data_IF_058010015905
#
_entry.id   IF_058010015905
#
_cell.length_a   1.000
_cell.length_b   1.000
_cell.length_c   1.000
_cell.angle_alpha   90.00
_cell.angle_beta   90.00
_cell.angle_gamma   90.00
#
_symmetry.space_group_name_H-M   'P 1'
#
loop_
_entity.id
_entity.type
_entity.pdbx_description
1 polymer ?
#
# COMPACT_ATOMS: atom_id res chain seq x y z
N UNK A 1 6.86 1.11 -18.53
CA UNK A 1 6.35 -0.06 -17.90
C UNK A 1 7.53 -0.92 -16.76
N UNK A 2 8.42 -0.20 -16.98
CA UNK A 2 10.08 -0.67 -15.96
C UNK A 2 9.61 -0.08 -14.61
N UNK A 3 9.09 1.01 -14.48
CA UNK A 3 8.50 1.67 -13.28
C UNK A 3 10.04 2.68 -12.87
N UNK A 4 10.44 3.23 -13.76
CA UNK A 4 11.35 3.83 -13.80
C UNK A 4 11.29 5.47 -13.51
N UNK A 5 9.67 5.71 -13.55
CA UNK A 5 9.22 7.14 -12.90
C UNK A 5 8.44 6.99 -11.89
N UNK A 6 8.53 5.96 -11.59
CA UNK A 6 7.52 5.46 -10.24
C UNK A 6 8.21 6.35 -8.96
N UNK A 7 7.25 6.11 -7.59
CA UNK A 7 7.84 7.09 -6.30
C UNK A 7 8.93 6.17 -5.79
N UNK A 8 8.59 4.58 -6.22
CA UNK A 8 9.82 3.88 -5.88
C UNK A 8 9.89 3.33 -7.28
N UNK A 9 11.55 3.68 -7.55
CA UNK A 9 12.22 3.05 -8.87
C UNK A 9 12.41 1.34 -8.45
N UNK A 10 11.56 1.09 -10.29
CA UNK A 10 11.72 -0.41 -9.84
C UNK A 10 10.25 -1.14 -9.09
N UNK A 11 9.43 -0.52 -9.02
CA UNK A 11 8.52 -1.50 -8.06
C UNK A 11 8.04 -2.14 -9.22
N UNK A 12 7.68 -3.49 -8.66
CA UNK A 12 7.13 -4.32 -9.35
C UNK A 12 5.49 -4.14 -9.82
N UNK A 13 4.81 -3.52 -9.39
CA UNK A 13 3.15 -3.40 -9.19
C UNK A 13 3.17 -2.46 -10.97
N UNK A 14 3.83 -1.62 -11.28
CA UNK A 14 3.88 -1.03 -12.64
C UNK A 14 3.90 -1.89 -13.72
N UNK A 15 5.17 -2.56 -13.97
CA UNK A 15 4.88 -4.16 -14.66
C UNK A 15 3.53 -5.32 -14.40
N UNK A 16 3.22 -5.23 -13.37
CA UNK A 16 1.79 -5.91 -13.07
C UNK A 16 0.38 -5.30 -14.06
N UNK A 17 0.48 -3.91 -13.54
CA UNK A 17 -0.74 -3.11 -14.17
C UNK A 17 -0.53 -3.04 -15.41
N UNK A 18 0.53 -3.14 -16.03
CA UNK A 18 0.91 -2.93 -17.29
C UNK A 18 0.24 -3.79 -17.99
N UNK A 19 0.86 -5.37 -17.59
CA UNK A 19 0.25 -6.87 -18.37
C UNK A 19 -1.37 -7.17 -18.24
N UNK A 20 -1.92 -6.40 -16.80
CA UNK A 20 -3.22 -6.72 -16.70
C UNK A 20 -4.38 -5.92 -17.52
N UNK A 21 -3.71 -4.54 -17.84
CA UNK A 21 -4.41 -3.73 -18.56
C UNK A 21 -4.16 -4.22 -20.03
N UNK A 22 -3.19 -4.60 -20.27
CA UNK A 22 -2.95 -5.41 -21.84
C UNK A 22 -4.13 -6.15 -21.79
N UNK A 23 -4.15 -7.15 -20.86
CA UNK A 23 -5.37 -8.69 -20.71
C UNK A 23 -6.18 -8.25 -20.69
N UNK A 24 -6.84 -7.13 -20.40
CA UNK A 24 -8.10 -6.23 -20.35
C UNK A 24 -8.64 -6.16 -21.24
N UNK A 25 -7.75 -4.74 -22.13
CA UNK A 25 -7.92 -4.69 -23.53
C UNK A 25 -7.99 -5.50 -24.71
N UNK A 26 -7.68 -7.02 -24.68
CA UNK A 26 -7.59 -8.22 -25.35
C UNK A 26 -8.66 -8.35 -25.24
N UNK A 27 -9.24 -9.02 -23.94
CA UNK A 27 -10.45 -9.61 -23.89
C UNK A 27 -11.54 -8.90 -24.02
N UNK A 28 -11.38 -7.90 -23.74
CA UNK A 28 -12.21 -6.68 -24.12
C UNK A 28 -12.45 -6.33 -25.39
N UNK A 29 -11.93 -6.77 -26.42
CA UNK A 29 -11.82 -6.11 -27.79
C UNK A 29 -11.56 -4.88 -28.39
N UNK A 30 -11.12 -4.57 -27.04
CA UNK A 30 -10.47 -2.95 -27.08
C UNK A 30 -9.35 -2.41 -27.88
N UNK A 31 -8.27 -3.84 -27.51
CA UNK A 31 -6.89 -3.70 -28.42
C UNK A 31 -7.31 -4.85 -29.61
N UNK A 32 -6.14 -4.32 -30.66
CA UNK A 32 -5.86 -5.02 -31.59
C UNK A 32 -4.32 -5.54 -32.04
N UNK A 33 -4.41 -5.51 -33.43
CA UNK A 33 -2.81 -5.97 -33.73
C UNK A 33 -1.72 -5.04 -33.19
N UNK A 34 -2.25 -3.69 -33.29
CA UNK A 34 -1.34 -2.72 -33.18
C UNK A 34 -1.04 -2.51 -31.20
N UNK A 35 -2.40 -2.27 -30.78
CA UNK A 35 -1.70 -2.07 -29.27
C UNK A 35 -1.86 -3.68 -28.81
N UNK A 36 -2.29 -4.52 -29.32
CA UNK A 36 -1.39 -5.93 -28.52
C UNK A 36 -0.26 -6.44 -28.81
N UNK A 37 0.59 -5.62 -30.12
CA UNK A 37 2.11 -6.24 -30.33
C UNK A 37 2.65 -4.78 -28.96
N UNK A 38 2.42 -3.94 -28.91
CA UNK A 38 2.70 -2.71 -28.12
C UNK A 38 3.08 -2.99 -26.80
N UNK A 39 1.63 -3.75 -25.96
CA UNK A 39 1.80 -4.18 -24.61
C UNK A 39 2.88 -5.45 -24.42
N UNK A 40 3.09 -6.52 -25.42
CA UNK A 40 3.86 -7.48 -25.73
C UNK A 40 5.14 -6.40 -25.60
N UNK A 41 5.33 -5.98 -26.53
CA UNK A 41 6.97 -5.12 -26.26
C UNK A 41 7.16 -4.41 -25.34
N UNK A 42 6.18 -4.07 -24.81
CA UNK A 42 6.21 -3.20 -23.24
C UNK A 42 6.49 -4.23 -22.07
N UNK A 43 5.88 -5.17 -22.31
CA UNK A 43 6.21 -6.18 -21.09
C UNK A 43 7.55 -6.57 -21.11
N UNK A 44 8.17 -7.17 -22.58
CA UNK A 44 9.28 -8.12 -22.53
C UNK A 44 10.06 -6.94 -22.29
N UNK A 45 10.19 -5.28 -22.56
CA UNK A 45 10.67 -4.92 -22.31
C UNK A 45 11.19 -4.34 -20.58
N UNK A 46 10.42 -4.34 -20.21
CA UNK A 46 10.06 -4.41 -18.61
C UNK A 46 10.86 -5.80 -18.07
N UNK A 47 10.86 -6.76 -18.54
CA UNK A 47 11.05 -8.11 -18.33
C UNK A 47 12.91 -7.79 -18.38
N UNK A 48 12.43 -7.57 -19.90
CA UNK A 48 14.47 -7.32 -19.75
C UNK A 48 15.70 -6.27 -19.24
N UNK A 49 14.33 -5.20 -18.51
CA UNK A 49 15.43 -4.43 -17.65
C UNK A 49 15.33 -4.76 -16.51
N UNK A 50 14.08 -5.45 -16.20
CA UNK A 50 14.82 -6.35 -14.80
C UNK A 50 15.93 -7.42 -14.74
N UNK A 51 15.66 -8.13 -15.92
CA UNK A 51 16.96 -9.47 -15.64
C UNK A 51 18.25 -8.48 -15.78
N UNK A 52 18.33 -7.92 -16.78
CA UNK A 52 19.51 -7.44 -17.64
C UNK A 52 20.12 -5.82 -16.36
N UNK A 53 19.81 -5.53 -15.80
CA UNK A 53 20.13 -4.47 -14.92
C UNK A 53 19.70 -4.39 -13.60
N UNK A 54 20.25 -3.82 -12.58
CA UNK A 54 20.41 -3.70 -11.15
C UNK A 54 18.63 -3.22 -10.70
N UNK A 55 17.74 -2.58 -11.73
CA UNK A 55 16.57 -2.18 -11.48
C UNK A 55 15.49 -3.22 -10.54
N UNK A 56 15.92 -4.60 -10.43
CA UNK A 56 14.79 -5.19 -10.02
C UNK A 56 15.24 -5.85 -8.55
N UNK A 57 16.87 -5.37 -8.16
CA UNK A 57 17.26 -5.21 -7.30
C UNK A 57 17.43 -4.52 -5.90
N UNK A 58 16.33 -4.97 -4.72
CA UNK A 58 15.94 -4.14 -4.15
C UNK A 58 14.84 -3.12 -4.24
N UNK A 59 14.46 -3.56 -5.16
CA UNK A 59 13.11 -2.79 -5.99
C UNK A 59 11.99 -3.19 -4.95
N UNK A 60 11.72 -2.46 -3.76
CA UNK A 60 11.08 -2.39 -2.44
C UNK A 60 9.56 -2.17 -3.37
N UNK A 61 8.55 -2.23 -2.59
CA UNK A 61 7.02 -1.76 -2.92
C UNK A 61 7.02 -0.63 -1.78
N UNK A 62 5.85 0.69 -2.21
CA UNK A 62 5.60 1.53 -1.34
C UNK A 62 5.38 1.24 -0.01
N UNK A 63 4.71 0.15 0.28
CA UNK A 63 4.18 -0.82 0.93
C UNK A 63 5.50 -0.73 2.33
N UNK A 64 6.13 -1.65 1.30
CA UNK A 64 7.71 -2.16 2.00
C UNK A 64 8.39 -1.00 2.83
N UNK A 65 8.36 -0.07 1.60
CA UNK A 65 9.43 1.27 1.94
C UNK A 65 8.73 2.21 3.68
N UNK A 66 7.08 2.28 3.57
CA UNK A 66 6.61 2.73 4.49
C UNK A 66 6.87 1.90 5.90
N UNK A 67 7.09 0.88 5.58
CA UNK A 67 7.21 -0.34 7.41
C UNK A 67 8.47 0.05 7.14
N UNK A 68 9.37 -0.24 6.32
CA UNK A 68 11.31 0.03 6.61
C UNK A 68 11.54 1.60 7.28
N UNK A 69 10.65 2.18 6.65
CA UNK A 69 10.78 4.19 7.48
C UNK A 69 10.01 4.23 8.84
N UNK A 70 8.99 3.26 9.38
CA UNK A 70 8.51 3.47 10.46
C UNK A 70 9.64 2.56 11.61
N UNK A 71 10.15 1.61 10.83
CA UNK A 71 11.29 0.63 11.29
C UNK A 71 12.65 1.65 12.15
N UNK A 72 12.92 2.63 10.94
CA UNK A 72 14.14 3.41 10.94
C UNK A 72 13.61 4.50 12.14
N UNK A 73 12.30 4.91 11.87
CA UNK A 73 11.94 5.97 12.89
C UNK A 73 12.13 5.32 14.42
N UNK A 74 11.14 4.21 14.86
CA UNK A 74 11.31 3.70 15.79
C UNK A 74 12.00 2.80 16.69
N UNK A 75 13.05 2.00 16.08
CA UNK A 75 13.91 1.16 16.33
C UNK A 75 13.35 -0.19 15.82
N UNK A 76 11.99 -0.46 16.37
CA UNK A 76 11.58 -1.52 16.09
C UNK A 76 9.71 -1.56 15.55
N UNK A 77 9.60 -2.55 15.24
CA UNK A 77 7.48 -2.68 15.25
C UNK A 77 6.88 -3.57 16.26
N UNK A 78 8.05 -3.88 17.13
CA UNK A 78 7.47 -5.12 17.92
C UNK A 78 6.91 -4.49 19.11
N UNK A 79 5.61 -5.18 19.76
CA UNK A 79 5.04 -4.18 20.84
C UNK A 79 4.38 -3.14 19.86
N UNK A 80 4.80 -2.31 19.10
CA UNK A 80 3.64 -1.55 18.22
C UNK A 80 2.25 -1.56 18.05
N UNK A 81 1.43 -0.70 18.13
CA UNK A 81 0.28 -0.26 17.41
C UNK A 81 -0.27 -0.07 16.35
N UNK A 82 -0.52 -0.34 15.38
CA UNK A 82 -0.61 0.03 13.63
C UNK A 82 -2.21 0.13 13.60
N UNK A 83 -2.53 1.64 12.98
CA UNK A 83 -3.71 1.80 12.32
C UNK A 83 -3.42 2.15 10.87
N UNK A 84 -3.90 1.39 10.21
CA UNK A 84 -4.13 1.48 8.57
C UNK A 84 -5.36 1.80 7.89
N UNK A 85 -5.28 3.70 7.52
CA UNK A 85 -5.99 4.39 7.09
C UNK A 85 -6.65 3.55 5.51
N UNK A 86 -7.47 2.80 5.04
CA UNK A 86 -7.55 2.81 3.58
C UNK A 86 -8.32 0.82 3.65
N UNK A 87 -8.10 -0.24 2.60
CA UNK A 87 -8.04 -1.08 2.79
C UNK A 87 -8.74 -1.42 0.88
N UNK A 88 -7.31 -1.03 0.35
CA UNK A 88 -7.07 -1.24 -0.94
C UNK A 88 -6.30 -2.33 -0.81
N UNK A 89 -5.49 -2.67 -2.02
CA UNK A 89 -4.17 -2.99 -2.05
C UNK A 89 -3.18 -2.72 -1.71
N UNK A 90 -2.82 -1.87 -1.58
CA UNK A 90 -1.76 -1.27 -1.23
C UNK A 90 -1.48 -1.15 0.68
N UNK A 91 -3.39 -0.87 0.95
CA UNK A 91 -3.09 -1.61 2.84
C UNK A 91 -3.20 -2.21 2.84
N UNK A 92 -3.29 -3.59 2.08
CA UNK A 92 -3.05 -5.02 2.37
C UNK A 92 -1.69 -5.21 2.37
N UNK A 93 -0.99 -4.90 1.55
CA UNK A 93 0.25 -4.72 1.40
C UNK A 93 1.27 -4.65 2.28
N UNK A 94 0.56 -3.34 2.52
CA UNK A 94 1.12 -2.61 4.47
C UNK A 94 1.07 -2.99 5.11
N UNK A 95 -0.48 -3.70 5.42
CA UNK A 95 -0.51 -4.58 6.53
C UNK A 95 -0.31 -5.95 6.70
N UNK A 96 0.34 -6.42 5.97
CA UNK A 96 1.11 -7.57 5.76
C UNK A 96 2.05 -7.90 6.19
N UNK A 97 2.91 -6.40 5.90
CA UNK A 97 4.61 -6.29 5.83
C UNK A 97 4.70 -5.83 7.76
N UNK A 98 4.02 -5.35 8.11
CA UNK A 98 3.58 -4.49 9.29
C UNK A 98 3.60 -5.81 10.55
N UNK A 99 2.55 -6.92 10.05
CA UNK A 99 2.56 -7.97 10.53
C UNK A 99 3.99 -9.42 10.56
N UNK A 100 4.22 -8.67 9.77
CA UNK A 100 5.59 -9.55 9.50
C UNK A 100 6.85 -9.27 10.41
N UNK A 101 6.98 -7.58 10.68
CA UNK A 101 7.50 -6.97 11.56
C UNK A 101 7.16 -7.42 13.11
N UNK A 102 5.97 -7.84 13.41
CA UNK A 102 5.39 -8.31 14.84
C UNK A 102 5.31 -7.18 15.33
N UNK A 103 4.36 -6.29 14.55
CA UNK A 103 3.37 -5.09 15.65
C UNK A 103 2.41 -5.54 16.25
N UNK A 104 2.33 -5.86 17.75
CA UNK A 104 1.52 -5.94 18.67
C UNK A 104 0.26 -5.95 18.55
N UNK A 105 -1.20 -4.67 17.54
CA UNK A 105 -2.14 -4.69 17.16
C UNK A 105 -2.24 -4.34 16.25
N UNK A 106 -2.86 -4.41 15.21
CA UNK A 106 -3.12 -3.75 13.74
C UNK A 106 -5.05 -3.29 13.23
N UNK A 107 -4.76 -2.19 13.45
CA UNK A 107 -6.67 -2.19 13.32
C UNK A 107 -6.76 -1.27 11.34
N UNK A 108 -7.68 -1.88 10.87
CA UNK A 108 -7.94 -0.84 9.66
C UNK A 108 -9.30 -0.47 9.81
N UNK A 109 -8.88 0.78 9.28
CA UNK A 109 -10.13 1.52 9.09
C UNK A 109 -10.44 2.10 7.72
N UNK A 110 -11.65 2.11 7.20
CA UNK A 110 -12.31 2.37 5.94
C UNK A 110 -13.62 3.01 5.69
N UNK A 111 -13.40 3.84 4.78
CA UNK A 111 -15.10 4.81 4.51
C UNK A 111 -16.21 3.28 4.46
N UNK A 112 -15.95 2.47 3.98
CA UNK A 112 -16.72 1.12 3.79
C UNK A 112 -15.91 0.21 4.89
N UNK A 113 -17.28 0.39 5.90
CA UNK A 113 -16.56 -0.58 6.96
C UNK A 113 -16.46 -2.08 6.62
N UNK A 114 -17.38 -2.63 5.89
CA UNK A 114 -17.21 -3.93 5.16
C UNK A 114 -15.85 -4.41 4.22
N UNK A 115 -15.34 -3.40 3.92
CA UNK A 115 -13.77 -3.76 2.99
C UNK A 115 -12.97 -3.60 4.15
N UNK A 116 -12.94 -2.61 5.30
CA UNK A 116 -12.08 -2.75 6.74
C UNK A 116 -12.39 -4.51 7.50
N UNK A 117 -13.35 -4.67 7.49
CA UNK A 117 -13.45 -6.27 8.29
C UNK A 117 -12.80 -7.37 7.09
N UNK A 118 -12.87 -7.40 6.07
CA UNK A 118 -12.58 -8.00 4.99
C UNK A 118 -11.33 -8.40 4.76
N UNK A 119 -10.34 -6.67 4.85
CA UNK A 119 -9.17 -7.01 5.30
C UNK A 119 -8.91 -7.34 6.57
N UNK A 120 -9.08 -7.01 7.22
CA UNK A 120 -8.98 -7.50 8.95
C UNK A 120 -8.89 -8.97 9.12
N UNK A 121 -9.99 -9.65 8.67
CA UNK A 121 -10.24 -10.96 8.74
C UNK A 121 -8.83 -11.66 8.40
N UNK A 122 -8.53 -11.42 6.84
CA UNK A 122 -7.33 -11.61 6.25
C UNK A 122 -6.27 -11.41 6.60
N UNK A 123 -6.05 -10.76 7.69
CA UNK A 123 -4.26 -10.41 8.42
C UNK A 123 -4.75 -10.37 10.15
N UNK A 124 -5.62 -11.04 10.21
CA UNK A 124 -5.57 -11.19 11.78
C UNK A 124 -5.72 -10.18 12.98
N UNK A 125 -6.40 -8.90 11.92
CA UNK A 125 -6.34 -7.92 12.69
C UNK A 125 -7.72 -7.24 13.19
N UNK A 126 -7.64 -5.82 13.62
CA UNK A 126 -9.26 -5.14 13.69
C UNK A 126 -9.83 -4.38 13.17
N UNK A 127 -11.17 -4.20 12.22
CA UNK A 127 -11.66 -3.48 11.42
C UNK A 127 -12.56 -2.74 13.05
N UNK A 128 -12.48 -0.76 12.38
CA UNK A 128 -12.84 -0.10 12.92
C UNK A 128 -13.98 0.95 12.17
N UNK A 129 -14.91 1.40 12.14
CA UNK A 129 -15.24 2.68 11.76
C UNK A 129 -14.34 4.23 11.81
N UNK A 130 -14.52 4.60 10.66
CA UNK A 130 -13.68 5.48 10.32
C UNK A 130 -13.20 6.71 11.40
N UNK A 131 -14.94 7.31 12.08
CA UNK A 131 -15.09 8.09 12.81
C UNK A 131 -14.46 7.84 14.14
N UNK A 132 -14.44 6.34 14.29
CA UNK A 132 -13.82 5.76 15.64
C UNK A 132 -12.44 5.95 15.37
N UNK A 133 -11.73 5.54 14.20
CA UNK A 133 -10.15 5.58 13.96
C UNK A 133 -9.86 6.88 14.18
N UNK A 134 -10.35 8.17 13.91
CA UNK A 134 -10.02 9.71 13.63
C UNK A 134 -10.16 10.03 15.29
N UNK A 135 -11.33 9.81 16.14
CA UNK A 135 -11.69 9.92 17.22
C UNK A 135 -10.04 9.45 18.29
N UNK A 136 -9.66 8.14 17.85
CA UNK A 136 -8.95 7.20 18.67
C UNK A 136 -6.95 7.32 17.89
N UNK A 137 -6.64 8.11 17.62
CA UNK A 137 -5.38 8.92 17.17
C UNK A 137 -4.59 8.32 18.08
N UNK A 138 -4.76 9.10 18.73
CA UNK A 138 -3.58 8.44 20.00
C UNK A 138 -3.69 7.23 20.47
N UNK A 139 -4.21 6.04 20.11
CA UNK A 139 -4.31 4.61 20.32
C UNK A 139 -3.01 3.85 19.68
N UNK A 140 -3.12 4.66 18.57
CA UNK A 140 -1.63 3.99 17.52
C UNK A 140 -0.78 4.42 17.13
N UNK A 141 0.54 3.35 17.38
CA UNK A 141 2.33 4.06 17.39
C UNK A 141 2.50 4.55 15.93
N UNK A 142 1.88 3.65 14.81
CA UNK A 142 1.99 3.92 13.33
C UNK A 142 0.76 4.03 12.64
N UNK A 143 0.72 4.86 11.96
CA UNK A 143 -0.84 5.14 11.16
C UNK A 143 -0.03 5.51 9.83
N UNK A 144 -0.08 4.93 9.23
CA UNK A 144 -0.47 4.92 7.08
C UNK A 144 -1.97 4.58 6.83
N UNK A 145 -1.58 5.46 5.97
CA UNK A 145 -2.43 6.16 5.09
C UNK A 145 -2.51 5.64 3.70
N UNK A 146 -3.25 5.11 3.14
CA UNK A 146 -3.18 4.33 2.08
C UNK A 146 -4.72 4.28 1.47
N UNK A 147 -5.55 5.39 0.62
CA UNK A 147 -6.55 5.96 0.17
C UNK A 147 -6.46 6.66 -1.38
N UNK A 148 -7.64 6.36 -1.67
CA UNK A 148 -8.00 7.05 -3.19
C UNK A 148 -8.89 8.67 -2.82
N UNK A 149 -8.44 8.65 -1.84
CA UNK A 149 -9.38 10.39 -1.64
C UNK A 149 -8.56 11.84 -2.09
N UNK A 150 -9.23 12.29 -2.89
CA UNK A 150 -8.33 13.55 -3.45
C UNK A 150 -8.40 14.83 -2.10
N UNK A 151 -9.03 14.35 -0.82
CA UNK A 151 -8.40 15.00 0.13
C UNK A 151 -7.28 14.71 0.84
N UNK A 152 -6.71 15.29 1.78
CA UNK A 152 -6.11 14.55 3.02
C UNK A 152 -7.19 14.07 3.97
N UNK A 153 -6.58 12.98 4.37
CA UNK A 153 -7.51 12.11 5.31
C UNK A 153 -7.49 12.47 6.84
N UNK A 154 -5.58 12.46 6.59
CA UNK A 154 -4.98 13.08 8.10
C UNK A 154 -5.08 14.71 8.13
N UNK A 155 -6.26 15.34 8.97
CA UNK A 155 -6.04 16.97 9.36
C UNK A 155 -4.97 17.04 10.59
N UNK A 156 -4.25 18.33 10.35
CA UNK A 156 -3.17 18.49 11.33
C UNK A 156 -3.67 18.68 12.64
N UNK A 157 -5.12 19.36 12.57
CA UNK A 157 -5.61 19.61 13.75
C UNK A 157 -5.76 18.01 14.87
N UNK A 158 -6.74 17.16 13.91
CA UNK A 158 -6.81 15.80 14.47
C UNK A 158 -5.49 15.10 14.90
N UNK A 159 -4.06 15.25 14.30
CA UNK A 159 -3.33 14.88 15.06
C UNK A 159 -2.24 15.72 15.86
N UNK A 160 -2.77 16.93 16.00
CA UNK A 160 -1.94 18.07 17.01
C UNK A 160 -3.16 17.81 18.65
N UNK A 161 -4.48 16.93 18.17
CA UNK A 161 -5.01 16.83 19.36
C UNK A 161 -4.85 15.71 19.83
N UNK A 162 -4.37 14.35 19.10
CA UNK A 162 -4.04 12.93 19.47
C UNK A 162 -2.37 13.07 19.85
N UNK A 163 -1.82 13.82 19.67
CA UNK A 163 -0.33 13.92 20.35
C UNK A 163 -0.18 13.79 21.49
N UNK A 164 -0.86 14.94 22.74
CA UNK A 164 -0.70 15.22 24.32
C UNK A 164 -1.53 14.33 24.49
N UNK A 165 -2.14 13.24 24.70
CA UNK A 165 -2.62 12.48 24.48
C UNK A 165 -2.23 10.84 24.58
N UNK A 166 -1.05 10.70 23.95
CA UNK A 166 -0.48 9.73 23.86
C UNK A 166 1.04 9.96 25.55
N UNK A 167 1.07 8.68 25.33
CA UNK A 167 1.89 8.25 27.05
C UNK A 167 3.25 7.93 26.68
#
# INVERSE_FOLDING_TARGET
ASGLDSMVMGEPQIAGQVKDAGAFALSSGASKTHLNRLFRAATEASKRARTETEIGTGAVSVSFAAVELAKKILGNLEGQRALVLGAGEMSELTALHLVDNGVKSLTVASRTLARAEDLAERIRGRAIEWDLAMANLDQADVVISSTSAEVYVLQREAVAAAMPKRK
#
